data_IF_408518037483
#
_entry.id   IF_408518037483
#
_cell.length_a   1.000
_cell.length_b   1.000
_cell.length_c   1.000
_cell.angle_alpha   90.00
_cell.angle_beta   90.00
_cell.angle_gamma   90.00
#
_symmetry.space_group_name_H-M   'P 1'
#
loop_
_entity.id
_entity.type
_entity.pdbx_description
1 polymer ?
#
# COMPACT_ATOMS: atom_id res chain seq x y z
N UNK A 1 36.98 34.94 -10.67
CA UNK A 1 36.50 34.90 -9.36
C UNK A 1 34.82 35.08 -9.57
N UNK A 2 34.24 33.79 -9.38
CA UNK A 2 33.09 33.38 -9.15
C UNK A 2 32.32 33.93 -7.99
N UNK A 3 31.76 34.85 -7.85
CA UNK A 3 31.12 35.59 -6.40
C UNK A 3 29.98 34.61 -6.31
N UNK A 4 29.69 33.50 -5.06
CA UNK A 4 29.02 32.75 -4.88
C UNK A 4 28.04 33.51 -4.01
N UNK A 5 27.04 34.14 -4.25
CA UNK A 5 25.70 34.56 -3.77
C UNK A 5 25.71 33.26 -2.23
N UNK A 6 26.02 34.49 -1.01
CA UNK A 6 25.16 33.43 0.17
C UNK A 6 24.02 33.23 -0.48
N UNK A 7 23.38 32.09 -0.19
CA UNK A 7 21.99 31.78 0.09
C UNK A 7 21.77 32.46 1.47
N UNK A 8 20.61 33.06 1.33
CA UNK A 8 20.26 33.40 2.81
C UNK A 8 20.15 32.11 3.98
N UNK A 9 20.96 32.19 5.32
CA UNK A 9 21.37 30.86 6.29
C UNK A 9 19.81 31.56 6.66
N UNK A 10 19.06 30.69 6.65
CA UNK A 10 17.85 30.22 7.48
C UNK A 10 18.14 30.17 8.82
N UNK A 11 18.59 31.21 9.55
CA UNK A 11 18.06 31.24 10.92
C UNK A 11 17.10 30.19 11.53
N UNK A 12 17.08 29.06 11.75
CA UNK A 12 16.46 27.72 11.92
C UNK A 12 15.99 28.56 13.50
N UNK A 13 14.82 28.62 13.97
CA UNK A 13 14.64 29.20 15.08
C UNK A 13 15.12 28.07 16.02
N UNK A 14 16.11 28.08 17.00
CA UNK A 14 16.35 27.19 17.95
C UNK A 14 16.15 25.76 18.28
N UNK A 15 16.29 24.85 17.38
CA UNK A 15 16.92 23.37 18.06
C UNK A 15 17.06 22.10 17.13
N UNK A 16 18.26 22.62 16.73
CA UNK A 16 18.76 21.03 16.03
C UNK A 16 19.84 21.48 15.00
N UNK A 17 21.23 21.24 15.66
CA UNK A 17 21.97 21.57 14.12
C UNK A 17 22.37 20.63 13.66
N UNK A 18 21.88 19.37 13.38
CA UNK A 18 21.57 17.81 12.99
C UNK A 18 20.54 17.80 12.16
N UNK A 19 20.21 17.21 10.99
CA UNK A 19 19.09 16.50 10.83
C UNK A 19 18.91 15.21 11.85
N UNK A 20 17.29 14.52 12.14
CA UNK A 20 17.36 13.79 12.42
C UNK A 20 17.54 12.60 12.50
N UNK A 21 18.08 11.40 13.65
CA UNK A 21 18.51 10.65 12.80
C UNK A 21 17.73 9.82 11.86
N UNK A 22 18.69 9.11 10.92
CA UNK A 22 18.05 8.66 9.87
C UNK A 22 16.85 8.23 9.59
N UNK A 23 16.58 7.10 10.71
CA UNK A 23 14.95 6.46 10.45
C UNK A 23 13.83 7.53 10.92
N UNK A 24 13.67 8.63 11.10
CA UNK A 24 13.25 9.95 11.42
C UNK A 24 13.18 11.03 11.10
N UNK A 25 13.85 10.71 9.47
CA UNK A 25 14.03 12.45 8.60
C UNK A 25 12.43 12.12 7.72
N UNK A 26 11.79 12.85 7.14
CA UNK A 26 10.82 13.46 6.23
C UNK A 26 11.70 13.68 4.74
N UNK A 27 12.08 13.05 3.93
CA UNK A 27 12.76 13.33 2.50
C UNK A 27 12.06 14.23 1.86
N UNK A 28 12.71 15.09 1.46
CA UNK A 28 11.36 16.35 0.13
C UNK A 28 11.93 15.67 -0.56
N UNK A 29 10.52 15.45 -2.10
CA UNK A 29 10.63 16.13 -3.50
C UNK A 29 10.58 17.43 -3.90
N UNK A 30 9.51 18.25 -3.42
CA UNK A 30 8.71 19.46 -3.55
C UNK A 30 8.78 20.08 -2.63
N UNK A 31 9.19 21.64 -2.07
CA UNK A 31 8.83 22.42 -1.18
C UNK A 31 7.28 22.34 -1.11
N UNK A 32 7.09 21.89 0.47
CA UNK A 32 5.95 22.10 0.53
C UNK A 32 5.46 22.46 2.44
N UNK A 33 4.34 23.70 2.09
CA UNK A 33 4.46 24.57 3.63
C UNK A 33 3.11 23.87 4.34
N UNK A 34 3.70 23.23 4.96
CA UNK A 34 3.22 22.62 6.53
C UNK A 34 2.04 23.40 6.90
N UNK A 35 2.48 24.65 7.44
CA UNK A 35 1.82 25.98 7.84
C UNK A 35 0.23 26.05 6.80
N UNK A 36 0.26 25.60 5.71
CA UNK A 36 -0.36 25.84 4.56
C UNK A 36 -2.05 24.96 4.53
N UNK A 37 -1.31 23.62 5.10
CA UNK A 37 -2.33 22.92 4.82
C UNK A 37 -2.80 22.90 6.09
N UNK A 38 -4.07 22.54 5.65
CA UNK A 38 -5.69 22.82 6.68
C UNK A 38 -5.89 21.11 7.24
N UNK A 39 -6.15 20.45 6.35
CA UNK A 39 -6.50 18.84 6.54
C UNK A 39 -5.40 18.05 5.81
N UNK A 40 -5.46 16.98 7.01
CA UNK A 40 -4.25 15.72 6.77
C UNK A 40 -5.46 14.23 6.54
N UNK A 41 -4.79 13.89 5.43
CA UNK A 41 -5.83 12.67 5.67
C UNK A 41 -4.21 11.70 5.19
N UNK A 42 -5.11 9.98 6.01
CA UNK A 42 -4.12 9.05 5.97
C UNK A 42 -4.92 7.99 5.30
N UNK A 43 -4.13 7.05 4.38
CA UNK A 43 -4.64 5.67 4.79
C UNK A 43 -4.37 4.68 5.47
N UNK A 44 -5.15 3.96 6.01
CA UNK A 44 -4.76 2.50 7.11
C UNK A 44 -3.75 1.80 6.73
N UNK A 45 -4.05 0.92 5.82
CA UNK A 45 -3.08 -0.43 5.88
C UNK A 45 -1.60 0.12 5.35
N UNK A 46 -0.79 -0.49 5.66
CA UNK A 46 1.05 0.12 5.66
C UNK A 46 0.94 1.36 5.27
N UNK A 47 0.10 2.61 6.18
CA UNK A 47 0.71 3.63 6.70
C UNK A 47 -0.05 4.08 7.87
N UNK A 48 -0.72 3.53 8.83
CA UNK A 48 -1.03 3.63 10.22
C UNK A 48 -0.65 2.66 10.43
N UNK A 49 -1.35 1.17 9.91
CA UNK A 49 -1.15 0.01 10.15
C UNK A 49 -0.28 -0.63 9.26
N UNK A 50 0.99 -0.16 10.11
CA UNK A 50 2.62 -1.03 10.06
C UNK A 50 2.30 -2.24 10.35
N UNK A 51 2.12 -3.58 9.08
CA UNK A 51 2.22 -4.78 9.21
C UNK A 51 3.77 -5.28 9.29
N UNK A 52 4.02 -6.63 9.92
CA UNK A 52 4.81 -7.32 10.04
C UNK A 52 5.23 -7.98 8.97
N UNK A 53 5.80 -7.67 7.58
CA UNK A 53 6.08 -7.99 6.82
C UNK A 53 6.27 -9.25 6.49
N UNK A 54 7.05 -9.78 7.36
CA UNK A 54 7.05 -11.30 7.26
C UNK A 54 6.33 -12.43 7.74
N UNK A 55 5.37 -11.92 8.68
CA UNK A 55 4.05 -12.50 9.19
C UNK A 55 2.96 -12.45 7.70
N UNK A 56 2.65 -11.54 7.66
CA UNK A 56 1.84 -11.45 6.14
C UNK A 56 2.35 -11.78 5.34
N UNK A 57 3.43 -12.02 4.86
CA UNK A 57 4.04 -12.83 3.32
C UNK A 57 3.30 -14.01 3.73
N UNK A 58 3.80 -14.53 4.80
CA UNK A 58 3.52 -16.02 5.30
C UNK A 58 2.26 -16.58 4.53
N UNK A 59 1.65 -15.69 5.73
CA UNK A 59 -0.03 -15.65 5.71
C UNK A 59 -0.45 -15.74 4.21
N UNK A 60 -0.17 -14.52 3.65
CA UNK A 60 -0.59 -14.48 2.16
C UNK A 60 -0.32 -16.04 0.84
N UNK A 61 0.74 -15.88 1.33
CA UNK A 61 1.59 -17.50 0.32
C UNK A 61 0.40 -17.94 1.21
N UNK A 62 0.50 -18.83 2.27
CA UNK A 62 -0.35 -20.08 2.36
C UNK A 62 -1.80 -19.99 2.16
N UNK A 63 -2.22 -19.01 2.51
CA UNK A 63 -3.93 -18.57 1.55
C UNK A 63 -3.53 -18.62 0.43
N UNK A 64 -3.14 -17.92 -0.73
CA UNK A 64 -2.89 -18.50 -1.96
C UNK A 64 -2.81 -19.63 -2.14
N UNK A 65 -1.82 -20.31 -1.73
CA UNK A 65 -1.32 -21.86 -2.32
C UNK A 65 -2.36 -22.67 -2.05
N UNK A 66 -3.04 -22.85 -0.66
CA UNK A 66 -4.54 -22.94 -0.69
C UNK A 66 -5.38 -23.34 -1.95
N UNK A 67 -5.94 -21.98 -1.89
CA UNK A 67 -6.31 -21.68 -3.18
C UNK A 67 -6.55 -22.10 -4.82
N UNK A 68 -5.24 -22.21 -4.88
CA UNK A 68 -4.24 -22.63 -5.80
C UNK A 68 -4.71 -24.44 -6.01
N UNK A 69 -4.19 -24.86 -5.20
CA UNK A 69 -4.48 -26.08 -4.93
C UNK A 69 -6.06 -26.75 -5.34
N UNK A 70 -6.93 -25.75 -4.39
CA UNK A 70 -8.50 -26.26 -4.54
C UNK A 70 -8.81 -26.25 -6.35
N UNK A 71 -8.22 -24.90 -6.81
CA UNK A 71 -7.88 -25.06 -8.35
C UNK A 71 -7.62 -25.52 -9.39
N UNK A 72 -7.20 -26.83 -8.82
CA UNK A 72 -6.47 -27.69 -9.25
C UNK A 72 -4.63 -28.03 -9.47
N UNK A 73 -4.09 -27.21 -9.02
CA UNK A 73 -3.25 -27.22 -8.98
C UNK A 73 -2.32 -28.38 -7.87
N UNK A 74 -0.90 -28.83 -8.27
CA UNK A 74 -0.59 -30.25 -7.45
C UNK A 74 -0.62 -29.75 -5.80
N UNK A 75 -0.73 -30.80 -5.47
CA UNK A 75 -0.90 -30.39 -3.53
C UNK A 75 0.34 -30.59 -3.64
N UNK A 76 2.03 -30.92 -4.28
CA UNK A 76 3.51 -30.06 -3.82
C UNK A 76 3.28 -28.89 -3.27
N UNK A 77 2.83 -27.58 -4.06
CA UNK A 77 2.55 -26.44 -3.53
C UNK A 77 3.10 -26.49 -2.29
N UNK A 78 2.27 -27.28 -1.34
CA UNK A 78 2.35 -27.41 0.46
C UNK A 78 3.57 -27.21 1.13
N UNK A 79 4.21 -27.71 0.42
CA UNK A 79 5.82 -28.29 0.62
C UNK A 79 7.26 -27.44 -0.22
N UNK A 80 6.72 -26.61 -1.06
CA UNK A 80 7.46 -25.84 -2.01
C UNK A 80 8.33 -24.98 -1.04
N UNK A 81 9.49 -24.16 -0.94
CA UNK A 81 9.91 -23.15 -1.04
C UNK A 81 9.48 -21.84 -1.16
N UNK A 82 9.47 -20.89 -0.82
CA UNK A 82 8.87 -19.53 -0.90
C UNK A 82 9.60 -18.42 -0.38
N UNK A 83 10.41 -17.86 -1.19
CA UNK A 83 11.63 -16.89 -0.97
C UNK A 83 10.72 -15.80 -0.99
N UNK A 84 10.71 -15.21 0.80
CA UNK A 84 9.66 -13.89 0.93
C UNK A 84 10.97 -12.91 0.59
N UNK A 85 12.22 -13.07 0.99
CA UNK A 85 13.42 -12.63 0.62
C UNK A 85 13.79 -11.74 -0.66
N UNK A 86 13.14 -12.56 -1.76
CA UNK A 86 13.52 -12.24 -3.62
C UNK A 86 12.72 -10.92 -3.80
N UNK A 87 11.49 -11.41 -3.41
CA UNK A 87 10.49 -9.93 -4.10
C UNK A 87 11.25 -8.40 -3.53
N UNK A 88 10.73 -7.75 -4.28
CA UNK A 88 11.28 -5.94 -3.77
C UNK A 88 10.38 -5.01 -4.49
N UNK A 89 9.55 -4.18 -3.56
CA UNK A 89 8.70 -3.08 -4.73
C UNK A 89 9.19 -2.61 -5.95
N UNK A 90 8.06 -2.14 -7.25
CA UNK A 90 8.52 -1.78 -8.27
C UNK A 90 9.14 -2.13 -8.62
N UNK A 91 8.94 -3.90 -8.75
CA UNK A 91 9.42 -4.93 -9.51
C UNK A 91 8.13 -4.81 -11.09
N UNK A 92 8.61 -5.91 -12.15
CA UNK A 92 7.65 -5.88 -12.94
C UNK A 92 7.62 -7.22 -13.27
N UNK A 93 6.45 -7.71 -13.36
CA UNK A 93 6.25 -9.23 -13.75
C UNK A 93 6.25 -9.10 -15.57
N UNK A 94 7.04 -10.22 -16.46
CA UNK A 94 6.08 -10.71 -17.75
C UNK A 94 5.69 -11.71 -18.09
N UNK A 95 4.17 -11.66 -18.02
CA UNK A 95 3.18 -12.64 -17.94
C UNK A 95 3.51 -13.76 -19.66
N UNK A 96 4.44 -13.00 -20.57
CA UNK A 96 4.58 -13.80 -21.94
C UNK A 96 5.93 -14.83 -21.60
N UNK A 97 6.73 -14.48 -20.80
CA UNK A 97 8.47 -15.48 -20.81
C UNK A 97 8.59 -15.78 -19.16
N UNK A 98 7.50 -16.04 -18.36
CA UNK A 98 7.54 -16.23 -17.07
C UNK A 98 9.01 -15.11 -16.06
N UNK A 99 8.84 -14.05 -16.28
CA UNK A 99 10.30 -13.36 -15.63
C UNK A 99 9.66 -12.39 -14.83
N UNK A 100 10.25 -12.15 -13.63
CA UNK A 100 10.62 -11.20 -12.83
C UNK A 100 11.54 -10.19 -13.77
N UNK A 101 11.39 -8.41 -13.48
CA UNK A 101 12.28 -7.64 -14.18
C UNK A 101 12.16 -6.61 -13.24
N UNK A 102 13.66 -5.85 -13.27
CA UNK A 102 13.92 -5.01 -12.75
C UNK A 102 14.31 -4.00 -13.43
N UNK A 103 13.45 -2.85 -13.42
CA UNK A 103 13.68 -1.76 -15.08
C UNK A 103 14.45 -0.34 -14.13
N UNK A 104 15.06 0.45 -14.73
CA UNK A 104 15.21 2.15 -14.29
C UNK A 104 14.22 2.84 -14.76
N UNK A 105 14.01 4.09 -14.65
CA UNK A 105 13.36 5.00 -15.27
C UNK A 105 13.37 5.39 -16.23
N UNK A 106 13.84 4.69 -17.56
CA UNK A 106 14.45 5.16 -18.75
C UNK A 106 13.94 3.41 -19.45
N UNK A 107 13.12 2.90 -18.80
CA UNK A 107 12.22 2.00 -19.28
C UNK A 107 13.44 0.20 -19.18
N UNK A 108 14.59 0.03 -19.18
CA UNK A 108 15.56 -0.02 -19.23
C UNK A 108 15.77 -1.60 -18.33
N UNK A 109 15.81 -2.62 -18.74
CA UNK A 109 15.65 -3.72 -18.03
C UNK A 109 16.93 -3.93 -17.32
N UNK A 110 17.28 -3.88 -16.29
CA UNK A 110 18.50 -3.75 -15.23
C UNK A 110 19.16 -5.35 -15.08
N UNK A 111 17.84 -5.96 -14.48
CA UNK A 111 18.19 -7.22 -14.00
C UNK A 111 16.78 -8.09 -14.35
N UNK A 112 16.85 -9.35 -14.87
CA UNK A 112 15.73 -10.14 -14.56
C UNK A 112 15.82 -11.46 -14.36
N UNK A 113 14.90 -12.08 -13.76
CA UNK A 113 14.78 -13.82 -13.07
C UNK A 113 13.95 -14.33 -13.92
N UNK A 114 14.52 -15.40 -14.24
CA UNK A 114 12.82 -16.95 -14.40
C UNK A 114 12.91 -18.08 -13.03
N UNK A 115 11.99 -17.98 -12.67
CA UNK A 115 11.86 -18.50 -11.27
C UNK A 115 13.02 -17.54 -10.39
N UNK A 116 14.04 -18.14 -9.66
CA UNK A 116 15.17 -17.50 -9.26
C UNK A 116 16.19 -17.59 -9.83
N UNK A 117 16.32 -18.17 -10.77
CA UNK A 117 17.83 -17.97 -12.00
C UNK A 117 17.39 -16.61 -12.39
N UNK A 118 19.00 -15.82 -12.19
CA UNK A 118 19.15 -14.43 -12.76
C UNK A 118 19.30 -14.89 -14.47
N UNK A 119 18.64 -14.34 -15.48
CA UNK A 119 18.98 -14.26 -16.91
C UNK A 119 20.30 -13.47 -17.43
N UNK A 120 21.61 -14.28 -18.00
CA UNK A 120 22.51 -13.56 -18.51
C UNK A 120 22.30 -12.15 -19.18
N UNK A 121 23.36 -11.67 -19.46
CA UNK A 121 23.41 -10.48 -19.94
C UNK A 121 23.03 -10.61 -21.73
N UNK A 122 23.65 -12.00 -22.07
CA UNK A 122 22.63 -11.98 -23.47
C UNK A 122 21.33 -12.36 -23.73
N UNK A 123 20.22 -13.31 -22.46
CA UNK A 123 19.37 -13.69 -22.38
C UNK A 123 18.20 -12.25 -22.73
N UNK A 124 18.55 -11.91 -21.30
CA UNK A 124 18.42 -10.19 -21.13
C UNK A 124 17.88 -9.46 -22.64
N UNK A 125 19.69 -9.44 -23.19
CA UNK A 125 18.83 -8.26 -24.32
C UNK A 125 18.25 -8.88 -25.19
N UNK A 126 18.66 -10.05 -25.52
CA UNK A 126 17.54 -10.86 -26.44
C UNK A 126 16.10 -10.82 -26.39
N UNK A 127 15.80 -11.08 -25.17
CA UNK A 127 14.44 -10.88 -24.65
C UNK A 127 13.65 -9.41 -24.92
N UNK A 128 14.83 -8.50 -24.38
CA UNK A 128 14.11 -7.00 -23.70
C UNK A 128 14.99 -5.52 -24.44
N UNK A 129 15.96 -5.87 -25.26
CA UNK A 129 16.66 -4.99 -25.65
C UNK A 129 16.58 -4.55 -26.91
N UNK A 130 16.20 -6.06 -27.55
CA UNK A 130 16.06 -5.93 -29.30
C UNK A 130 14.76 -5.22 -29.59
N UNK A 131 13.82 -4.42 -28.89
CA UNK A 131 12.80 -3.92 -29.28
C UNK A 131 12.19 -3.04 -27.67
N UNK A 132 11.55 -1.66 -28.10
CA UNK A 132 11.21 -1.28 -26.48
C UNK A 132 9.87 -1.91 -25.98
N UNK A 133 10.22 -2.07 -25.07
CA UNK A 133 9.42 -2.49 -24.11
C UNK A 133 7.97 -1.37 -23.91
N UNK A 134 6.83 -1.73 -23.77
CA UNK A 134 5.31 -1.75 -23.34
C UNK A 134 4.43 -1.71 -22.26
N UNK A 135 5.17 -1.10 -20.71
CA UNK A 135 4.72 -1.68 -19.59
C UNK A 135 3.31 -1.98 -19.24
N UNK A 136 2.79 -0.94 -20.07
CA UNK A 136 1.15 -0.52 -20.19
C UNK A 136 0.51 -1.39 -21.05
N UNK A 137 0.88 -2.26 -21.15
CA UNK A 137 0.08 -3.63 -22.08
C UNK A 137 -0.45 -5.09 -20.70
N UNK A 138 -1.56 -5.50 -21.25
CA UNK A 138 -1.80 -6.86 -20.40
C UNK A 138 -0.66 -7.89 -20.25
N UNK A 139 0.33 -7.72 -21.57
CA UNK A 139 2.12 -8.55 -20.91
C UNK A 139 2.34 -8.81 -19.48
N UNK A 140 2.59 -6.86 -19.20
CA UNK A 140 3.43 -6.81 -18.13
C UNK A 140 2.32 -6.09 -16.93
N UNK A 141 2.62 -6.98 -15.65
CA UNK A 141 2.01 -6.66 -13.88
C UNK A 141 2.32 -5.37 -13.36
N UNK A 142 2.66 -4.37 -12.76
CA UNK A 142 3.46 -3.71 -11.82
C UNK A 142 3.37 -4.48 -9.97
N UNK A 143 4.65 -4.23 -9.82
CA UNK A 143 4.33 -5.10 -8.32
C UNK A 143 4.48 -3.74 -7.42
N UNK A 144 3.18 -3.18 -7.16
CA UNK A 144 3.28 -1.57 -6.61
C UNK A 144 2.93 -1.83 -5.60
N UNK A 145 2.48 -2.81 -5.08
CA UNK A 145 1.72 -2.64 -3.36
C UNK A 145 2.89 -3.98 -2.67
N UNK A 146 3.01 -3.52 -0.80
CA UNK A 146 3.53 -4.68 -0.25
C UNK A 146 2.81 -5.95 -0.73
N UNK A 147 1.32 -6.07 -0.43
CA UNK A 147 0.94 -7.08 -0.63
C UNK A 147 0.97 -7.98 -1.95
N UNK A 148 1.27 -7.15 -2.85
CA UNK A 148 1.70 -8.31 -4.00
C UNK A 148 3.43 -8.58 -4.48
N UNK A 149 4.10 -8.58 -3.32
CA UNK A 149 5.20 -9.20 -3.13
C UNK A 149 5.35 -11.09 -2.63
N UNK A 150 3.70 -11.29 -1.85
CA UNK A 150 3.73 -12.40 -1.40
C UNK A 150 3.60 -13.49 -2.92
N UNK A 151 2.95 -13.01 -4.04
CA UNK A 151 2.68 -13.49 -5.66
C UNK A 151 3.42 -13.53 -6.01
N UNK A 152 4.80 -12.42 -5.69
CA UNK A 152 5.77 -12.47 -6.89
C UNK A 152 6.50 -14.01 -6.31
N UNK A 153 6.83 -13.73 -5.31
CA UNK A 153 7.62 -15.19 -4.49
C UNK A 153 6.64 -16.83 -5.06
N UNK A 154 4.71 -16.54 -5.12
CA UNK A 154 4.83 -18.03 -5.47
C UNK A 154 4.65 -17.93 -6.96
N UNK A 155 4.60 -17.10 -7.77
CA UNK A 155 5.21 -17.13 -9.04
C UNK A 155 6.68 -17.57 -9.22
N UNK A 156 7.19 -17.30 -8.59
CA UNK A 156 9.37 -17.45 -9.07
C UNK A 156 9.45 -19.01 -8.10
N UNK A 157 8.55 -19.04 -7.14
CA UNK A 157 8.55 -20.39 -6.76
C UNK A 157 8.10 -21.69 -7.77
N UNK A 158 7.06 -21.37 -8.16
CA UNK A 158 6.23 -22.05 -8.69
C UNK A 158 6.84 -22.44 -10.43
N UNK A 159 7.34 -21.47 -10.78
CA UNK A 159 8.60 -21.30 -12.12
C UNK A 159 9.95 -22.26 -12.03
N UNK A 160 10.55 -21.73 -10.93
CA UNK A 160 11.20 -22.82 -10.50
C UNK A 160 11.64 -24.36 -10.27
N UNK A 161 10.18 -24.67 -9.35
CA UNK A 161 10.65 -26.26 -8.77
C UNK A 161 9.03 -26.79 -9.64
N UNK A 162 8.41 -26.21 -10.51
CA UNK A 162 7.52 -26.67 -11.21
C UNK A 162 7.29 -27.23 -12.81
N UNK A 163 8.48 -25.79 -13.24
CA UNK A 163 8.89 -25.81 -14.98
C UNK A 163 9.77 -27.16 -15.29
N UNK A 164 10.74 -27.67 -14.21
CA UNK A 164 11.77 -28.36 -14.70
C UNK A 164 11.08 -29.83 -14.86
N UNK A 165 9.63 -30.35 -14.47
CA UNK A 165 9.15 -31.72 -14.38
C UNK A 165 8.19 -31.37 -14.90
N UNK A 166 7.55 -30.67 -15.05
CA UNK A 166 6.17 -30.35 -16.00
C UNK A 166 6.44 -29.62 -17.59
N UNK A 167 7.64 -29.26 -17.81
CA UNK A 167 7.69 -28.17 -19.13
C UNK A 167 7.53 -27.05 -18.67
N UNK A 168 7.43 -26.39 -19.77
CA UNK A 168 6.93 -24.89 -20.20
C UNK A 168 5.32 -24.41 -19.64
N UNK A 169 5.17 -23.70 -18.62
CA UNK A 169 4.02 -23.27 -18.03
C UNK A 169 3.62 -22.19 -18.72
N UNK A 170 2.01 -22.09 -18.46
CA UNK A 170 1.37 -21.09 -19.10
C UNK A 170 1.83 -19.95 -18.22
N UNK A 171 2.57 -19.56 -18.22
CA UNK A 171 3.26 -17.83 -17.50
C UNK A 171 1.65 -17.17 -17.53
N UNK A 172 1.27 -16.72 -18.04
CA UNK A 172 -0.02 -15.86 -18.21
C UNK A 172 -1.20 -16.35 -17.59
N UNK A 173 -1.60 -17.60 -17.58
CA UNK A 173 -2.45 -18.13 -16.61
C UNK A 173 -2.15 -18.57 -15.16
N UNK A 174 -0.88 -19.01 -14.88
CA UNK A 174 -0.12 -18.72 -13.54
C UNK A 174 -0.71 -17.86 -12.77
N UNK A 175 0.11 -16.34 -13.47
CA UNK A 175 0.41 -15.88 -12.54
C UNK A 175 -1.35 -14.83 -13.00
N UNK A 176 -2.54 -15.12 -13.70
CA UNK A 176 -3.55 -15.08 -13.15
C UNK A 176 -4.40 -15.33 -12.24
N UNK A 177 -4.36 -16.35 -12.39
CA UNK A 177 -4.24 -17.40 -10.94
C UNK A 177 -3.94 -17.03 -9.63
N UNK A 178 -2.79 -17.20 -9.57
CA UNK A 178 -2.02 -16.15 -8.36
C UNK A 178 -2.62 -15.44 -7.86
N UNK A 179 -3.08 -13.91 -8.67
CA UNK A 179 -3.98 -12.95 -8.30
C UNK A 179 -5.14 -13.12 -8.06
N UNK A 180 -5.94 -13.73 -8.84
CA UNK A 180 -7.22 -13.98 -7.99
C UNK A 180 -7.39 -15.01 -7.07
N UNK A 181 -6.39 -15.85 -7.00
CA UNK A 181 -6.74 -16.59 -5.62
C UNK A 181 -5.93 -15.57 -4.27
N UNK A 182 -5.38 -15.09 -4.35
CA UNK A 182 -4.60 -13.86 -3.77
C UNK A 182 -6.06 -12.64 -3.56
N UNK A 183 -6.49 -12.46 -4.60
CA UNK A 183 -7.80 -11.49 -4.29
C UNK A 183 -8.47 -11.97 -3.32
N UNK A 184 -9.03 -13.50 -3.99
CA UNK A 184 -10.28 -13.88 -3.16
C UNK A 184 -9.71 -13.76 -1.15
N UNK A 185 -8.58 -14.13 -1.20
CA UNK A 185 -7.76 -14.23 0.04
C UNK A 185 -7.84 -13.13 0.99
N UNK A 186 -7.97 -12.09 0.03
CA UNK A 186 -8.38 -10.92 0.99
C UNK A 186 -10.42 -10.08 0.99
N UNK A 187 -10.90 -11.43 0.09
CA UNK A 187 -12.05 -11.40 0.26
C UNK A 187 -12.69 -11.90 1.05
N UNK A 188 -12.36 -13.14 1.44
CA UNK A 188 -13.20 -14.43 2.21
C UNK A 188 -13.08 -14.45 3.55
N UNK A 189 -11.96 -13.49 3.96
CA UNK A 189 -11.67 -13.75 5.39
C UNK A 189 -10.44 -14.31 5.98
N UNK A 190 -9.66 -15.24 4.30
CA UNK A 190 -8.40 -15.86 4.67
C UNK A 190 -6.96 -15.24 5.22
N UNK A 191 -7.33 -13.78 5.02
CA UNK A 191 -6.32 -12.89 5.72
C UNK A 191 -6.67 -11.77 6.80
N UNK A 192 -7.87 -11.42 6.58
CA UNK A 192 -8.56 -10.47 7.47
C UNK A 192 -8.67 -11.01 8.50
N UNK A 193 -9.16 -11.97 8.67
CA UNK A 193 -10.06 -12.67 9.92
C UNK A 193 -8.82 -13.15 10.80
N UNK A 194 -7.56 -14.12 10.19
CA UNK A 194 -6.43 -14.54 11.22
C UNK A 194 -5.57 -13.17 11.62
N UNK A 195 -5.90 -12.14 10.81
CA UNK A 195 -5.16 -10.79 11.60
C UNK A 195 -5.79 -10.40 12.51
N UNK A 196 -7.05 -10.06 12.84
CA UNK A 196 -8.14 -10.07 13.52
C UNK A 196 -7.68 -10.44 15.07
N UNK A 197 -7.31 -11.99 14.51
CA UNK A 197 -7.99 -12.94 15.51
C UNK A 197 -6.58 -12.88 16.89
N UNK A 198 -5.12 -12.30 15.65
CA UNK A 198 -3.77 -12.00 16.64
C UNK A 198 -3.11 -10.38 15.74
N UNK A 199 -4.00 -9.15 16.21
CA UNK A 199 -3.68 -7.98 15.94
C UNK A 199 -2.11 -8.22 16.25
N UNK A 200 -1.49 -8.10 17.75
CA UNK A 200 0.05 -7.92 18.13
C UNK A 200 0.75 -9.00 16.94
N UNK A 201 0.37 -10.02 16.63
CA UNK A 201 1.17 -10.51 15.69
C UNK A 201 1.82 -9.87 14.28
N UNK A 202 0.84 -9.54 13.79
CA UNK A 202 0.90 -8.95 12.70
C UNK A 202 0.97 -7.44 12.36
N UNK A 203 0.44 -6.48 13.78
CA UNK A 203 0.59 -5.39 13.47
C UNK A 203 1.83 -4.77 14.72
N UNK A 204 2.14 -3.57 14.25
CA UNK A 204 3.17 -2.99 15.27
C UNK A 204 2.51 -1.63 15.36
N UNK A 205 1.84 -1.65 17.00
CA UNK A 205 1.03 -0.89 17.91
C UNK A 205 2.84 0.36 18.08
N UNK A 206 2.32 1.59 17.21
CA UNK A 206 3.31 3.02 17.19
C UNK A 206 2.59 3.48 18.53
N UNK A 207 3.49 3.60 19.86
CA UNK A 207 3.19 4.58 20.85
C UNK A 207 2.66 5.78 20.62
N UNK A 208 3.44 6.77 19.49
CA UNK A 208 3.97 7.97 19.00
C UNK A 208 2.64 8.42 18.36
N UNK A 209 1.46 7.53 17.88
CA UNK A 209 1.21 7.91 16.81
C UNK A 209 -0.43 8.55 17.31
N UNK A 210 -1.11 8.17 18.73
CA UNK A 210 -1.93 9.22 19.06
C UNK A 210 -1.53 10.59 19.45
N UNK A 211 0.00 10.80 19.82
CA UNK A 211 0.46 12.44 20.05
C UNK A 211 0.81 12.79 18.73
N UNK A 212 0.95 12.08 17.55
CA UNK A 212 1.30 12.71 16.29
C UNK A 212 -0.50 12.89 15.77
N UNK A 213 -1.60 12.20 16.18
CA UNK A 213 -2.55 12.97 15.71
C UNK A 213 -3.12 14.03 16.61
N UNK A 214 -3.04 14.12 17.91
CA UNK A 214 -3.02 15.30 18.77
C UNK A 214 -2.21 16.70 18.10
N UNK A 215 -1.04 16.37 17.84
CA UNK A 215 0.15 17.23 17.81
C UNK A 215 -0.94 18.16 16.31
N UNK A 216 -0.97 17.14 15.36
CA UNK A 216 -1.88 18.09 14.16
C UNK A 216 -2.94 18.90 14.19
N UNK A 217 -3.66 18.20 15.08
CA UNK A 217 -5.53 18.71 15.80
C UNK A 217 -5.05 20.27 16.44
N UNK A 218 -4.21 20.16 17.17
CA UNK A 218 -3.02 21.30 18.37
C UNK A 218 -3.12 22.25 17.22
N UNK A 219 -2.18 21.77 16.15
CA UNK A 219 -2.07 23.29 15.39
C UNK A 219 -2.50 23.07 14.22
N UNK A 220 -4.53 23.13 14.61
CA UNK A 220 -5.51 23.51 13.87
C UNK A 220 -5.63 23.01 12.63
N UNK A 221 -5.05 21.78 12.44
CA UNK A 221 -5.37 20.71 11.11
C UNK A 221 -6.89 19.43 11.57
N UNK A 222 -7.57 19.82 10.16
CA UNK A 222 -8.58 18.64 10.45
C UNK A 222 -7.75 17.15 9.88
N UNK A 223 -8.53 16.12 10.76
CA UNK A 223 -7.65 15.01 9.96
C UNK A 223 -8.95 13.58 9.66
N UNK A 224 -8.61 13.06 8.58
CA UNK A 224 -9.34 12.38 7.96
C UNK A 224 -9.00 10.71 8.13
N UNK A 225 -9.99 9.97 7.91
CA UNK A 225 -9.47 8.14 7.38
C UNK A 225 -9.52 7.87 5.86
N UNK A 226 -9.36 7.70 5.07
CA UNK A 226 -9.37 7.12 3.45
C UNK A 226 -8.66 6.16 3.45
N UNK A 227 -9.79 4.76 3.36
CA UNK A 227 -9.23 3.16 3.36
C UNK A 227 -10.12 2.37 2.37
N UNK A 228 -9.38 1.71 1.88
CA UNK A 228 -10.13 0.59 0.85
C UNK A 228 -10.59 -0.95 1.83
N UNK A 229 -10.32 -1.23 2.81
CA UNK A 229 -10.62 -1.55 4.18
C UNK A 229 -11.87 -1.28 4.42
N UNK A 230 -12.98 -2.64 5.15
CA UNK A 230 -14.39 -2.23 5.31
C UNK A 230 -14.42 -1.51 6.49
N UNK A 231 -15.61 -1.48 7.23
CA UNK A 231 -16.15 -0.74 8.25
C UNK A 231 -15.87 -1.62 9.58
N UNK A 232 -15.84 -2.92 9.52
CA UNK A 232 -15.94 -3.72 10.65
C UNK A 232 -14.40 -4.10 11.22
N UNK A 233 -13.52 -4.11 10.00
CA UNK A 233 -12.07 -4.51 9.93
C UNK A 233 -11.37 -2.80 10.30
N UNK A 234 -11.94 -2.51 10.08
CA UNK A 234 -11.01 -0.57 10.45
C UNK A 234 -11.55 -0.37 11.46
N UNK A 235 -12.63 -1.26 12.29
CA UNK A 235 -12.39 -0.09 13.80
C UNK A 235 -12.28 -1.05 14.12
N UNK A 236 -12.19 -2.10 14.23
CA UNK A 236 -11.24 -3.31 15.16
C UNK A 236 -9.64 -2.70 15.03
N UNK A 237 -9.17 -2.10 13.71
CA UNK A 237 -7.82 -2.21 13.09
C UNK A 237 -7.57 -0.98 14.26
N UNK A 238 -7.90 0.09 13.70
CA UNK A 238 -8.64 1.70 14.57
C UNK A 238 -8.28 1.64 15.98
N UNK A 239 -9.46 0.94 16.92
CA UNK A 239 -9.38 0.64 18.27
C UNK A 239 -7.59 0.15 18.30
N UNK A 240 -7.36 -1.20 18.21
CA UNK A 240 -5.98 -1.62 18.38
C UNK A 240 -4.88 -0.40 18.24
N UNK A 241 -5.17 0.13 17.33
CA UNK A 241 -4.03 1.43 17.56
C UNK A 241 -3.85 2.99 18.07
N UNK A 242 -5.03 3.31 18.06
CA UNK A 242 -5.19 4.32 18.86
C UNK A 242 -6.58 4.27 20.42
N UNK A 243 -7.27 3.29 20.73
CA UNK A 243 -7.81 3.59 21.74
C UNK A 243 -7.02 3.35 22.93
N UNK A 244 -7.07 4.53 24.03
CA UNK A 244 -6.53 4.51 25.24
C UNK A 244 -5.03 4.71 24.86
N UNK A 245 -4.50 5.51 23.77
CA UNK A 245 -3.09 5.90 23.44
C UNK A 245 -3.25 7.39 24.26
N UNK A 246 -4.50 8.37 24.16
CA UNK A 246 -4.36 9.33 24.84
C UNK A 246 -5.53 9.83 25.67
N UNK A 247 -5.53 9.88 27.00
CA UNK A 247 -6.70 10.14 28.09
C UNK A 247 -7.96 11.46 27.16
N UNK A 248 -7.92 11.79 26.74
CA UNK A 248 -8.23 13.23 25.67
C UNK A 248 -9.10 12.53 24.86
N UNK A 249 -8.95 11.70 24.53
CA UNK A 249 -9.44 10.65 23.14
C UNK A 249 -9.85 9.00 23.56
N UNK A 250 -11.41 9.05 24.16
CA UNK A 250 -11.77 7.57 24.84
C UNK A 250 -11.94 7.02 23.73
N UNK A 251 -11.91 7.43 22.24
CA UNK A 251 -12.00 6.29 21.22
C UNK A 251 -10.93 6.76 19.78
N UNK A 252 -10.38 6.30 18.78
CA UNK A 252 -9.97 6.22 18.16
C UNK A 252 -11.19 7.73 17.03
N UNK A 253 -12.22 7.19 17.06
CA UNK A 253 -12.66 8.43 16.26
C UNK A 253 -12.83 9.77 16.50
N UNK A 254 -12.32 10.06 17.78
CA UNK A 254 -11.97 11.33 18.16
C UNK A 254 -11.42 11.67 17.67
N UNK A 255 -10.02 11.12 17.44
CA UNK A 255 -8.94 11.75 16.46
C UNK A 255 -9.53 12.38 15.15
N UNK A 256 -10.36 12.00 14.37
CA UNK A 256 -10.51 12.24 13.00
C UNK A 256 -11.68 13.27 13.12
N UNK A 257 -12.17 14.23 12.12
CA UNK A 257 -12.91 14.95 11.73
C UNK A 257 -13.81 13.59 10.39
N UNK A 258 -13.61 13.46 9.50
CA UNK A 258 -13.78 12.81 8.47
C UNK A 258 -13.76 11.08 8.27
N UNK A 259 -14.16 10.00 8.36
CA UNK A 259 -13.86 8.63 8.09
C UNK A 259 -14.44 7.62 7.24
N UNK A 260 -13.86 7.42 6.41
CA UNK A 260 -14.34 6.46 5.58
C UNK A 260 -13.31 5.67 4.74
N UNK A 261 -14.79 4.65 4.89
CA UNK A 261 -14.04 3.04 4.71
C UNK A 261 -15.03 2.67 3.21
N UNK A 262 -14.07 1.15 2.75
CA UNK A 262 -14.38 1.37 1.20
C UNK A 262 -14.71 2.01 0.34
N UNK A 263 -13.61 3.34 0.77
CA UNK A 263 -13.24 4.51 -0.36
C UNK A 263 -13.46 4.15 -1.67
N UNK A 264 -12.90 2.99 -2.31
CA UNK A 264 -12.54 2.74 -3.57
C UNK A 264 -11.58 3.08 -4.28
N UNK A 265 -10.38 4.14 -4.08
CA UNK A 265 -9.39 4.10 -4.61
C UNK A 265 -9.14 3.48 -5.18
N UNK A 266 -8.39 4.57 -6.40
CA UNK A 266 -8.32 5.82 -6.84
C UNK A 266 -10.07 6.23 -7.04
N UNK A 267 -10.80 5.66 -7.44
CA UNK A 267 -11.89 6.02 -7.91
C UNK A 267 -12.09 6.97 -6.86
N UNK A 268 -12.13 7.00 -5.18
CA UNK A 268 -12.62 8.17 -4.73
C UNK A 268 -12.60 9.65 -4.89
N UNK A 269 -11.30 9.84 -5.68
CA UNK A 269 -10.42 11.21 -6.19
C UNK A 269 -10.64 11.55 -7.65
N UNK A 270 -11.41 10.43 -7.95
CA UNK A 270 -11.93 10.77 -9.66
C UNK A 270 -13.54 10.59 -10.34
N UNK A 271 -14.18 9.64 -9.03
CA UNK A 271 -15.15 9.86 -9.29
C UNK A 271 -16.22 10.82 -8.44
N UNK A 272 -17.53 10.30 -8.44
CA UNK A 272 -18.50 11.06 -7.57
C UNK A 272 -19.75 9.90 -7.06
N UNK A 273 -18.85 9.09 -6.73
CA UNK A 273 -19.67 8.45 -5.66
C UNK A 273 -20.11 9.25 -4.26
N UNK A 274 -21.56 9.02 -4.08
CA UNK A 274 -21.73 9.52 -3.22
C UNK A 274 -21.43 9.47 -1.29
N UNK A 275 -21.11 9.56 -0.86
CA UNK A 275 -21.16 9.20 0.78
C UNK A 275 -22.06 8.53 1.66
N UNK A 276 -22.16 7.42 1.90
CA UNK A 276 -23.22 6.49 2.82
C UNK A 276 -22.97 6.30 3.81
N UNK A 277 -23.42 6.44 5.01
CA UNK A 277 -23.40 6.11 6.33
C UNK A 277 -23.65 5.24 6.67
N UNK A 278 -22.83 4.19 7.59
CA UNK A 278 -22.16 2.66 7.74
C UNK A 278 -23.46 2.57 8.89
N UNK A 279 -24.14 3.16 9.53
CA UNK A 279 -25.55 2.93 10.58
C UNK A 279 -26.68 2.94 9.92
N UNK A 280 -26.59 4.26 9.25
CA UNK A 280 -28.42 4.22 8.69
C UNK A 280 -28.51 3.40 7.53
N UNK A 281 -27.22 3.84 6.63
CA UNK A 281 -26.95 3.11 5.38
C UNK A 281 -27.89 4.60 4.26
N UNK A 282 -27.90 5.40 5.22
CA UNK A 282 -28.43 6.39 3.86
C UNK A 282 -27.24 7.89 3.53
N UNK A 283 -27.53 8.37 1.92
CA UNK A 283 -26.26 8.94 1.24
C UNK A 283 -26.47 10.17 2.09
N UNK A 284 -25.18 10.31 2.39
CA UNK A 284 -25.07 11.97 2.95
C UNK A 284 -23.75 12.85 2.23
N UNK A 285 -24.66 14.22 2.46
CA UNK A 285 -23.62 15.13 1.84
C UNK A 285 -22.72 16.12 2.61
N UNK A 286 -23.36 15.85 3.80
CA UNK A 286 -22.78 16.78 5.17
C UNK A 286 -22.32 15.91 5.42
N UNK A 287 -21.10 15.09 5.96
CA UNK A 287 -20.95 14.40 6.85
C UNK A 287 -20.48 14.71 8.25
N UNK A 288 -20.91 14.33 9.90
CA UNK A 288 -20.82 14.63 10.50
C UNK A 288 -19.67 13.72 11.59
N UNK A 289 -18.75 14.54 12.51
CA UNK A 289 -17.77 14.13 13.30
C UNK A 289 -18.54 12.59 14.30
N UNK A 290 -17.27 11.52 14.31
CA UNK A 290 -17.77 10.63 14.85
C UNK A 290 -18.32 9.19 14.13
N UNK A 291 -18.85 9.73 13.33
CA UNK A 291 -19.59 8.72 12.29
C UNK A 291 -18.71 8.28 11.00
N UNK A 292 -18.80 6.92 10.38
CA UNK A 292 -17.83 6.37 9.62
C UNK A 292 -19.26 5.82 8.05
N UNK A 293 -18.45 6.38 6.96
CA UNK A 293 -18.76 6.12 5.89
C UNK A 293 -18.27 5.38 4.79
N UNK A 294 -18.73 4.93 4.07
CA UNK A 294 -18.32 4.07 2.69
C UNK A 294 -18.58 5.24 1.56
N UNK A 295 -18.16 4.87 0.62
CA UNK A 295 -17.55 5.14 -1.05
C UNK A 295 -17.30 6.75 -1.31
N UNK A 296 -18.10 7.76 -1.23
CA UNK A 296 -18.24 8.90 -1.47
C UNK A 296 -16.50 9.33 -2.42
N UNK A 297 -16.83 10.84 -2.66
CA UNK A 297 -15.60 11.47 -3.72
C UNK A 297 -14.72 12.85 -2.71
N UNK A 298 -13.58 12.92 -3.07
CA UNK A 298 -13.34 13.60 -2.99
C UNK A 298 -13.72 15.32 -2.55
N UNK A 299 -14.69 15.94 -3.57
CA UNK A 299 -15.68 16.99 -4.05
C UNK A 299 -16.63 17.02 -2.75
N UNK A 300 -17.32 16.01 -1.98
CA UNK A 300 -17.51 16.21 -1.18
C UNK A 300 -16.66 16.06 0.51
N UNK A 301 -16.13 15.66 0.39
CA UNK A 301 -15.43 15.77 1.40
C UNK A 301 -14.29 17.26 1.48
N UNK A 302 -14.20 17.64 0.29
CA UNK A 302 -13.49 19.33 0.16
C UNK A 302 -14.25 19.58 1.29
N UNK A 303 -15.93 19.80 0.56
CA UNK A 303 -17.08 20.61 0.90
C UNK A 303 -17.09 20.39 2.08
N UNK A 304 -17.05 19.36 3.07
CA UNK A 304 -17.13 19.21 4.87
C UNK A 304 -16.36 19.72 5.23
N UNK A 305 -15.15 19.17 4.74
CA UNK A 305 -13.71 19.65 5.68
C UNK A 305 -13.35 20.96 5.44
N UNK A 306 -14.43 21.91 4.77
CA UNK A 306 -14.04 23.24 4.33
C UNK A 306 -12.40 23.87 3.80
N UNK A 307 -11.55 22.79 2.80
CA UNK A 307 -10.40 22.69 2.45
C UNK A 307 -10.58 22.62 0.54
N UNK A 308 -9.65 23.42 0.12
CA UNK A 308 -9.36 22.74 -1.31
C UNK A 308 -8.34 22.83 -1.77
N UNK A 309 -7.92 22.44 -2.73
CA UNK A 309 -6.78 22.91 -3.36
C UNK A 309 -5.34 22.19 -3.25
N UNK A 310 -4.59 22.60 -3.20
CA UNK A 310 -3.18 22.55 -1.88
C UNK A 310 -3.12 22.47 -0.76
N UNK A 311 -4.41 22.45 -0.18
CA UNK A 311 -4.70 22.65 1.60
C UNK A 311 -4.97 21.51 2.13
N UNK A 312 -4.47 19.97 1.42
CA UNK A 312 -4.70 19.18 1.87
C UNK A 312 -3.16 18.25 1.49
N UNK A 313 -3.33 17.34 2.75
CA UNK A 313 -1.80 16.36 2.42
C UNK A 313 -2.72 15.28 2.61
N UNK A 314 -2.35 14.30 1.30
CA UNK A 314 -2.88 12.81 1.89
C UNK A 314 -1.66 12.21 2.14
N UNK A 315 -1.41 10.87 2.96
CA UNK A 315 -0.48 10.29 3.28
C UNK A 315 -1.25 8.96 2.96
N UNK A 316 0.10 8.26 2.00
CA UNK A 316 -0.64 6.59 1.92
C UNK A 316 0.74 5.98 1.37
N UNK A 317 0.48 4.67 1.01
CA UNK A 317 1.80 3.84 0.79
C UNK A 317 1.26 3.24 -1.01
N UNK A 318 0.87 3.36 -1.06
CA UNK A 318 0.24 3.12 -2.64
C UNK A 318 0.55 3.96 -3.65
N UNK A 319 1.96 4.09 -4.58
CA UNK A 319 2.24 5.02 -5.39
C UNK A 319 0.67 5.37 -6.08
N UNK A 320 0.30 4.46 -7.08
CA UNK A 320 -1.00 4.34 -7.84
C UNK A 320 -2.60 4.52 -7.10
N UNK A 321 -3.07 3.98 -6.11
CA UNK A 321 -4.16 3.94 -5.46
C UNK A 321 -4.02 5.46 -4.75
N UNK A 322 -2.90 6.14 -3.93
CA UNK A 322 -2.99 6.58 -3.07
C UNK A 322 -2.40 8.52 -3.10
N UNK A 323 -1.36 8.14 -4.15
CA UNK A 323 -0.06 9.34 -4.76
C UNK A 323 -0.21 9.83 -6.41
N UNK A 324 -0.39 8.90 -7.14
CA UNK A 324 -0.65 9.54 -8.68
C UNK A 324 -1.75 9.53 -9.19
#
# INVERSE_FOLDING_TARGET
MQERFPAPEFDSPSGSVFPPPEGRRVYCNRNMRLDQVKAVGFDMDYTLAVYRQAEMDRLSIEATVGKLIERGYSEELRTMKYRTDFPIRGLLIDRKLGNVLKMDRHRYVKTAYHGFRKLSREERRRAYHTRRLRPGTRRYHWVDTLYSLSEVAVYAAVIEQLEPRQGALDYAQLFADIRECADLSHQDGSILDVVLEDLPRYVDRDPELGLLFHKFRSAGKRLFLLTNSGPEYTEAMMSYLLDGALEEYPSWKNYLDYICTFSNKPGFFTGKAPSVDVETGSEIREPSRGRVYTGGNIADLQRALGFAGDEVLYVGDHIYGDVL
#
